data_IF_637139325683
#
_entry.id   IF_637139325683
#
_cell.length_a   1.000
_cell.length_b   1.000
_cell.length_c   1.000
_cell.angle_alpha   90.00
_cell.angle_beta   90.00
_cell.angle_gamma   90.00
#
_symmetry.space_group_name_H-M   'P 1'
#
loop_
_entity.id
_entity.type
_entity.pdbx_description
1 polymer ?
#
# COMPACT_ATOMS: atom_id res chain seq x y z
N UNK A 1 -16.38 -19.69 -25.65
CA UNK A 1 -16.32 -18.96 -24.57
C UNK A 1 -14.51 -18.93 -24.46
N UNK A 2 -14.46 -17.28 -24.55
CA UNK A 2 -12.70 -16.63 -24.84
C UNK A 2 -12.32 -16.85 -23.38
N UNK A 3 -11.13 -16.89 -22.81
CA UNK A 3 -10.38 -17.26 -21.71
C UNK A 3 -10.34 -16.12 -21.36
N UNK A 4 -9.86 -15.09 -22.13
CA UNK A 4 -9.99 -13.76 -22.04
C UNK A 4 -10.75 -12.71 -22.33
N UNK A 5 -11.11 -11.95 -20.80
CA UNK A 5 -11.96 -11.11 -21.17
C UNK A 5 -10.98 -9.63 -21.41
N UNK A 6 -12.14 -8.23 -22.27
CA UNK A 6 -11.16 -7.26 -22.29
C UNK A 6 -10.80 -6.52 -21.24
N UNK A 7 -9.50 -5.91 -21.53
CA UNK A 7 -8.92 -5.21 -20.30
C UNK A 7 -9.59 -4.31 -19.83
N UNK A 8 -9.88 -3.81 -18.78
CA UNK A 8 -10.68 -2.67 -17.97
C UNK A 8 -9.99 -1.37 -18.45
N UNK A 9 -11.07 -0.49 -18.31
CA UNK A 9 -10.52 1.10 -18.97
C UNK A 9 -9.53 1.93 -17.70
N UNK A 10 -8.53 2.50 -17.84
CA UNK A 10 -7.50 2.60 -17.43
C UNK A 10 -8.52 3.86 -16.23
N UNK A 11 -8.01 3.69 -15.18
CA UNK A 11 -9.09 4.41 -14.02
C UNK A 11 -8.15 5.41 -14.06
N UNK A 12 -8.29 6.47 -13.91
CA UNK A 12 -8.06 7.88 -13.71
C UNK A 12 -7.76 8.22 -12.15
N UNK A 13 -7.26 9.34 -12.37
CA UNK A 13 -6.34 9.49 -11.10
C UNK A 13 -7.44 9.95 -10.13
N UNK A 14 -8.36 10.86 -10.52
CA UNK A 14 -9.39 11.16 -10.03
C UNK A 14 -10.67 10.27 -9.35
N UNK A 15 -10.38 8.96 -10.32
CA UNK A 15 -10.98 7.62 -9.77
C UNK A 15 -10.50 7.20 -8.43
N UNK A 16 -8.93 7.22 -8.07
CA UNK A 16 -8.52 6.56 -7.42
C UNK A 16 -8.01 7.38 -5.94
N UNK A 17 -8.15 8.90 -6.17
CA UNK A 17 -8.02 9.58 -4.97
C UNK A 17 -9.15 9.12 -3.63
N UNK A 18 -9.98 8.71 -3.96
CA UNK A 18 -10.83 8.41 -2.62
C UNK A 18 -10.51 7.32 -2.02
N UNK A 19 -10.02 6.50 -3.15
CA UNK A 19 -9.46 4.91 -2.19
C UNK A 19 -8.22 5.15 -1.62
N UNK A 20 -7.37 6.11 -2.00
CA UNK A 20 -5.91 6.29 -1.61
C UNK A 20 -6.30 7.23 0.04
N UNK A 21 -7.24 8.11 -0.17
CA UNK A 21 -7.51 9.01 1.14
C UNK A 21 -8.11 7.62 2.15
N UNK A 22 -9.34 6.47 1.66
CA UNK A 22 -9.93 5.77 2.68
C UNK A 22 -8.35 4.74 3.32
N UNK A 23 -7.41 4.48 2.46
CA UNK A 23 -6.44 3.47 2.97
C UNK A 23 -5.74 4.21 3.48
N UNK A 24 -5.28 5.63 3.39
CA UNK A 24 -4.30 6.38 4.26
C UNK A 24 -4.83 6.75 6.06
N UNK A 25 -6.50 7.01 5.73
CA UNK A 25 -7.08 7.40 6.77
C UNK A 25 -6.87 6.03 8.17
N UNK A 26 -7.12 4.49 7.15
CA UNK A 26 -7.09 3.63 8.20
C UNK A 26 -5.92 3.33 8.82
N UNK A 27 -4.64 3.79 7.60
CA UNK A 27 -3.03 3.04 7.99
C UNK A 27 -2.87 4.25 9.51
N UNK A 28 -3.62 5.66 9.28
CA UNK A 28 -2.93 6.23 10.21
C UNK A 28 -3.70 5.47 11.82
N UNK A 29 -5.13 5.62 11.28
CA UNK A 29 -6.13 5.05 12.87
C UNK A 29 -5.12 3.83 13.42
N UNK A 30 -4.93 3.03 12.61
CA UNK A 30 -3.89 1.74 12.97
C UNK A 30 -2.32 2.24 13.89
N UNK A 31 -2.11 3.07 13.42
CA UNK A 31 -1.04 3.54 13.34
C UNK A 31 -1.16 4.41 14.99
N UNK A 32 -1.67 5.38 15.30
CA UNK A 32 -2.08 5.48 16.07
C UNK A 32 -2.53 4.74 17.48
N UNK A 33 -3.30 3.77 17.07
CA UNK A 33 -3.85 2.94 18.09
C UNK A 33 -2.61 2.02 18.55
N UNK A 34 -1.46 2.06 18.14
CA UNK A 34 -0.57 1.01 18.68
C UNK A 34 0.23 2.24 19.39
N UNK A 35 0.61 3.26 18.78
CA UNK A 35 1.20 4.85 19.77
C UNK A 35 0.33 4.80 20.86
N UNK A 36 -1.05 5.00 21.06
CA UNK A 36 -1.77 5.12 21.85
C UNK A 36 -1.70 3.92 22.96
N UNK A 37 -1.45 3.14 22.77
CA UNK A 37 -0.99 1.49 23.55
C UNK A 37 0.01 2.12 23.96
N UNK A 38 1.44 2.34 23.55
CA UNK A 38 2.71 2.06 24.03
C UNK A 38 2.19 3.46 25.03
N UNK A 39 2.29 4.43 24.59
CA UNK A 39 2.09 5.63 25.68
C UNK A 39 1.26 5.24 26.66
N UNK A 40 0.21 4.60 26.31
CA UNK A 40 -0.17 4.36 27.62
C UNK A 40 0.40 3.52 28.66
N UNK A 41 0.88 2.50 28.19
CA UNK A 41 1.97 1.70 29.33
C UNK A 41 2.99 2.67 29.05
N UNK A 42 3.55 3.30 28.67
CA UNK A 42 4.60 4.44 29.09
C UNK A 42 4.37 5.22 30.28
N UNK A 43 2.98 5.64 30.24
CA UNK A 43 3.20 6.35 31.70
C UNK A 43 2.57 5.72 32.65
N UNK A 44 2.03 4.65 32.62
CA UNK A 44 1.24 3.76 33.91
C UNK A 44 2.33 2.80 34.18
N UNK A 45 3.46 2.41 33.65
CA UNK A 45 4.37 1.74 34.32
C UNK A 45 5.89 2.02 34.26
N UNK A 46 6.36 3.51 33.56
CA UNK A 46 7.58 4.50 34.36
C UNK A 46 8.94 3.68 33.69
N UNK A 47 8.65 1.98 33.39
CA UNK A 47 9.79 1.50 32.58
C UNK A 47 9.38 1.13 30.86
N UNK A 48 10.06 1.32 30.21
CA UNK A 48 9.74 0.44 28.76
C UNK A 48 10.14 -0.57 28.58
N UNK A 49 9.25 -1.60 28.57
CA UNK A 49 9.64 -2.85 28.63
C UNK A 49 9.94 -3.51 27.16
N UNK A 50 10.92 -3.83 27.00
CA UNK A 50 11.62 -4.60 25.64
C UNK A 50 10.46 -5.29 24.50
N UNK A 51 9.10 -5.75 25.09
CA UNK A 51 8.22 -6.20 24.24
C UNK A 51 7.42 -4.70 23.73
N UNK A 52 6.96 -4.08 24.18
CA UNK A 52 6.48 -2.64 23.93
C UNK A 52 7.49 -2.20 22.83
N UNK A 53 8.74 -2.33 22.61
CA UNK A 53 9.61 -2.08 21.77
C UNK A 53 9.72 -2.68 20.12
N UNK A 54 9.06 -4.04 20.40
CA UNK A 54 8.75 -5.04 19.71
C UNK A 54 7.03 -4.71 18.95
N UNK A 55 6.45 -4.36 19.39
CA UNK A 55 5.11 -3.66 19.46
C UNK A 55 5.53 -2.48 18.38
N UNK A 56 6.26 -1.67 18.41
CA UNK A 56 6.51 -0.42 17.72
C UNK A 56 6.66 -0.85 16.50
N UNK A 57 7.77 -1.84 16.49
CA UNK A 57 8.50 -2.32 14.71
C UNK A 57 7.64 -2.52 14.56
N UNK A 58 6.26 -3.08 14.96
CA UNK A 58 5.22 -3.98 13.45
C UNK A 58 4.74 -2.42 12.87
N UNK A 59 4.74 -1.21 13.08
CA UNK A 59 4.47 0.29 12.78
C UNK A 59 5.01 0.33 11.06
N UNK A 60 6.56 -0.44 11.00
CA UNK A 60 7.14 -0.40 9.91
C UNK A 60 6.86 -1.16 8.93
N UNK A 61 5.99 -2.68 8.71
CA UNK A 61 5.36 -3.03 7.66
C UNK A 61 4.23 -2.57 7.30
N UNK A 62 3.50 -1.63 8.47
CA UNK A 62 2.44 -1.18 8.23
C UNK A 62 2.27 -0.07 7.16
N UNK A 63 3.30 0.92 7.32
CA UNK A 63 3.43 2.08 6.62
C UNK A 63 4.33 1.61 4.91
N UNK A 64 5.26 0.59 5.18
CA UNK A 64 5.27 0.04 3.96
C UNK A 64 4.79 -0.33 2.97
N UNK A 65 3.95 -1.58 3.67
CA UNK A 65 2.65 -1.52 2.52
C UNK A 65 1.66 -0.37 2.26
N UNK A 66 1.28 0.30 2.54
CA UNK A 66 0.87 2.03 2.62
C UNK A 66 1.42 2.73 1.19
N UNK A 67 3.10 2.53 1.92
CA UNK A 67 3.84 3.04 0.43
C UNK A 67 3.42 2.69 -0.86
N UNK A 68 3.84 1.23 -0.33
CA UNK A 68 3.67 0.23 -2.03
C UNK A 68 2.15 0.78 -2.81
N UNK A 69 1.19 0.51 -2.26
CA UNK A 69 -0.05 0.82 -2.54
C UNK A 69 -0.50 2.19 -2.77
N UNK A 70 0.31 3.12 -2.82
CA UNK A 70 0.48 4.23 -2.78
C UNK A 70 0.64 4.52 -4.58
N UNK A 71 2.18 4.39 -4.44
CA UNK A 71 3.38 3.69 -5.68
C UNK A 71 1.99 2.99 -7.02
N UNK A 72 1.25 2.44 -6.41
CA UNK A 72 0.64 1.31 -7.57
C UNK A 72 -0.41 2.31 -7.92
N UNK A 73 -1.08 2.73 -7.08
CA UNK A 73 -2.76 3.55 -7.03
C UNK A 73 -2.18 5.11 -8.19
N UNK A 74 -0.85 5.42 -8.01
CA UNK A 74 -0.12 6.64 -8.63
C UNK A 74 0.36 6.27 -10.05
N UNK A 75 1.21 5.20 -10.24
CA UNK A 75 1.38 5.06 -11.69
C UNK A 75 0.85 4.19 -12.37
N UNK A 76 -0.42 3.59 -11.63
CA UNK A 76 -1.37 2.41 -12.12
C UNK A 76 -0.37 1.03 -12.72
N UNK A 77 -1.26 0.03 -12.49
CA UNK A 77 -0.81 -1.03 -13.50
C UNK A 77 -0.76 -0.99 -15.22
N UNK A 78 0.13 -1.77 -15.24
CA UNK A 78 -0.09 -2.66 -17.14
C UNK A 78 -0.90 -3.04 -17.45
N UNK A 79 -2.15 -3.56 -16.70
CA UNK A 79 -3.27 -4.07 -16.66
C UNK A 79 -4.51 -2.80 -17.20
N UNK A 80 -4.39 -2.51 -18.05
CA UNK A 80 -5.46 -1.77 -18.49
C UNK A 80 -5.09 -0.64 -19.54
N UNK A 81 -6.86 -0.34 -20.31
CA UNK A 81 -6.74 -0.06 -22.02
C UNK A 81 -5.43 1.11 -21.85
N UNK A 82 -4.92 1.38 -22.75
CA UNK A 82 -4.11 2.43 -22.99
C UNK A 82 -4.50 3.06 -24.34
N UNK A 83 -4.42 4.31 -24.85
CA UNK A 83 -4.41 5.15 -26.12
C UNK A 83 -2.74 5.16 -26.22
N UNK A 84 -2.22 4.57 -27.49
CA UNK A 84 -0.86 4.78 -28.26
C UNK A 84 -0.48 6.17 -28.80
N UNK A 85 0.47 6.36 -29.03
CA UNK A 85 1.68 6.07 -28.09
C UNK A 85 2.20 6.75 -26.48
N UNK A 86 2.64 5.60 -25.89
CA UNK A 86 3.40 5.35 -24.45
C UNK A 86 4.30 6.05 -24.55
N UNK A 87 4.92 7.06 -24.02
CA UNK A 87 6.17 7.52 -23.69
C UNK A 87 7.11 6.60 -22.59
N UNK A 88 8.47 6.05 -23.16
CA UNK A 88 8.96 5.04 -22.36
C UNK A 88 9.33 5.38 -20.69
N UNK A 89 9.22 6.40 -20.49
CA UNK A 89 8.95 6.63 -18.84
C UNK A 89 7.19 5.84 -18.39
N UNK A 90 6.59 6.25 -18.81
CA UNK A 90 5.21 5.82 -18.85
C UNK A 90 5.19 4.17 -18.77
N UNK A 91 6.10 3.39 -19.45
CA UNK A 91 6.19 2.42 -19.55
C UNK A 91 6.75 1.79 -18.28
N UNK A 92 7.88 2.25 -18.18
CA UNK A 92 8.76 1.82 -17.19
C UNK A 92 8.22 2.08 -15.53
N UNK A 93 7.45 2.92 -15.60
CA UNK A 93 6.61 3.56 -13.88
C UNK A 93 5.38 2.04 -13.95
N UNK A 94 4.76 1.94 -15.05
CA UNK A 94 4.03 1.35 -15.15
C UNK A 94 4.05 -0.75 -14.99
N UNK A 95 5.47 -0.92 -15.50
CA UNK A 95 6.10 -1.85 -15.51
C UNK A 95 6.39 -2.32 -13.79
N UNK A 96 7.35 -1.21 -12.84
CA UNK A 96 7.49 -1.30 -11.22
C UNK A 96 6.04 -1.63 -10.69
N UNK A 97 5.36 -0.69 -11.17
CA UNK A 97 3.82 -0.76 -10.25
C UNK A 97 3.47 -2.28 -10.41
N UNK A 98 3.52 -2.97 -11.55
CA UNK A 98 2.54 -4.52 -11.63
C UNK A 98 3.59 -5.35 -11.11
N UNK A 99 5.20 -5.14 -10.91
CA UNK A 99 5.96 -5.99 -10.00
C UNK A 99 5.82 -5.84 -8.47
N UNK A 100 5.71 -4.53 -8.53
CA UNK A 100 5.12 -4.15 -6.50
C UNK A 100 4.16 -4.77 -6.44
N UNK A 101 3.00 -4.88 -7.09
CA UNK A 101 1.79 -5.77 -7.09
C UNK A 101 1.86 -6.86 -6.94
N UNK A 102 2.71 -7.70 -7.43
CA UNK A 102 3.22 -9.00 -7.16
C UNK A 102 3.69 -9.34 -6.44
N UNK A 103 4.80 -8.69 -5.55
CA UNK A 103 5.83 -8.56 -4.71
C UNK A 103 4.61 -8.84 -3.53
N UNK A 104 3.69 -7.55 -3.14
CA UNK A 104 2.56 -7.72 -2.48
C UNK A 104 1.81 -9.04 -2.00
N UNK A 105 1.47 -9.95 -3.37
CA UNK A 105 0.53 -10.89 -3.22
C UNK A 105 1.31 -11.63 -2.83
N UNK A 106 2.96 -12.06 -3.50
CA UNK A 106 3.89 -12.85 -2.68
C UNK A 106 4.13 -13.23 -1.07
N UNK A 107 4.38 -11.86 -0.38
CA UNK A 107 3.67 -11.30 0.81
C UNK A 107 3.29 -11.63 1.45
N UNK A 108 2.02 -11.43 1.20
CA UNK A 108 0.34 -11.68 1.59
C UNK A 108 0.07 -13.35 1.45
N UNK A 109 0.90 -13.70 0.63
CA UNK A 109 0.73 -15.50 0.78
C UNK A 109 1.50 -16.09 1.52
N UNK A 110 2.61 -15.51 2.01
CA UNK A 110 3.50 -16.27 2.71
C UNK A 110 3.71 -15.27 4.08
N UNK A 111 2.53 -15.16 4.63
CA UNK A 111 2.59 -14.62 6.00
C UNK A 111 1.18 -14.69 6.47
#
# INVERSE_FOLDING_TARGET
MSLYSSPPPLHTADDDKPTLLVCWWITLFCATIILLRVAGRFVRSEKLFREDRTVTYAVIPLFVRMGLVHLVLLWGTNNAQFTWPLTETEKRHKSIASGLVIASRILYAAT
#
